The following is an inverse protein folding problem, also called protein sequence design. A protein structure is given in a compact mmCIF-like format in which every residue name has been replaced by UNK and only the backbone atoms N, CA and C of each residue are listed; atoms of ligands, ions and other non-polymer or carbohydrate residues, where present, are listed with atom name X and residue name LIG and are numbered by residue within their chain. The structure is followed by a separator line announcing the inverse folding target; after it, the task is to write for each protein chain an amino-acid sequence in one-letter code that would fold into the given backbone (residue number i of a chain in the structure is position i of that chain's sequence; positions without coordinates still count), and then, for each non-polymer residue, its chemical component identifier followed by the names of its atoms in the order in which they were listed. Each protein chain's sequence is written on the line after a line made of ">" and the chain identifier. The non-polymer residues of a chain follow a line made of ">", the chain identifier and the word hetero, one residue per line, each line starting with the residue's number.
data_IF_523314764991
#
_entry.id   IF_523314764991
#
_cell.length_a   1.000
_cell.length_b   1.000
_cell.length_c   1.000
_cell.angle_alpha   90.00
_cell.angle_beta   90.00
_cell.angle_gamma   90.00
#
_symmetry.space_group_name_H-M   'P 1'
#
loop_
_entity.id
_entity.type
_entity.pdbx_description
1 polymer ?
#
# COMPACT_ATOMS: atom_id res chain seq x y z
N UNK A 1 42.30 -14.53 -65.08
CA UNK A 1 41.64 -13.46 -64.33
C UNK A 1 40.09 -12.93 -64.03
N UNK A 2 39.80 -13.20 -63.04
CA UNK A 2 38.40 -12.79 -62.32
C UNK A 2 38.22 -13.96 -61.45
N UNK A 3 38.05 -13.51 -60.01
CA UNK A 3 37.36 -13.93 -58.45
C UNK A 3 36.12 -13.67 -58.52
N UNK A 4 35.21 -14.91 -57.83
CA UNK A 4 33.89 -14.33 -57.82
C UNK A 4 34.07 -14.99 -56.77
N UNK A 5 34.50 -14.16 -55.56
CA UNK A 5 34.45 -14.57 -53.75
C UNK A 5 33.27 -13.42 -53.66
N UNK A 6 32.20 -14.08 -52.91
CA UNK A 6 31.02 -12.96 -52.57
C UNK A 6 29.61 -14.45 -51.73
N UNK A 7 30.20 -13.60 -50.56
CA UNK A 7 28.29 -13.59 -49.98
C UNK A 7 27.64 -15.08 -49.51
N UNK A 8 28.38 -15.46 -48.46
CA UNK A 8 27.74 -16.82 -48.07
C UNK A 8 27.78 -16.35 -46.38
N UNK A 9 27.35 -14.77 -45.73
CA UNK A 9 27.74 -14.32 -44.60
C UNK A 9 26.97 -13.91 -43.88
N UNK A 10 25.66 -13.88 -44.32
CA UNK A 10 24.94 -13.35 -43.90
C UNK A 10 23.00 -13.80 -43.40
N UNK A 11 23.62 -15.24 -43.27
CA UNK A 11 22.18 -15.94 -43.13
C UNK A 11 22.01 -16.54 -41.31
N UNK A 12 23.25 -16.68 -40.30
CA UNK A 12 23.42 -16.95 -39.23
C UNK A 12 22.99 -16.10 -37.78
N UNK A 13 22.40 -14.81 -38.04
CA UNK A 13 22.34 -13.63 -36.85
C UNK A 13 21.01 -13.46 -36.43
N UNK A 14 19.76 -13.83 -37.38
CA UNK A 14 18.93 -13.19 -37.34
C UNK A 14 18.19 -14.08 -35.61
N UNK A 15 18.50 -15.18 -35.04
CA UNK A 15 17.32 -16.26 -34.70
C UNK A 15 17.40 -16.45 -33.05
N UNK A 16 18.38 -15.64 -32.48
CA UNK A 16 18.72 -15.95 -31.46
C UNK A 16 18.31 -14.35 -30.24
N UNK A 17 17.44 -14.07 -31.10
CA UNK A 17 16.64 -12.99 -30.39
C UNK A 17 15.69 -12.80 -29.83
N UNK A 18 14.49 -13.95 -29.64
CA UNK A 18 13.30 -14.24 -29.31
C UNK A 18 13.08 -15.39 -28.34
N UNK A 19 13.94 -15.11 -27.27
CA UNK A 19 13.72 -16.29 -25.82
C UNK A 19 13.83 -15.41 -24.68
N UNK A 20 14.07 -14.13 -24.66
CA UNK A 20 14.09 -12.79 -24.06
C UNK A 20 12.70 -12.19 -23.52
N UNK A 21 12.07 -13.08 -23.73
CA UNK A 21 10.51 -12.00 -23.03
C UNK A 21 10.39 -12.79 -21.34
N UNK A 22 10.96 -11.71 -20.68
CA UNK A 22 10.95 -11.72 -18.73
C UNK A 22 9.57 -12.59 -19.09
N UNK A 23 8.93 -12.96 -17.95
CA UNK A 23 7.68 -13.58 -17.64
C UNK A 23 7.20 -12.44 -16.90
N UNK A 24 5.72 -11.33 -17.34
CA UNK A 24 5.27 -10.33 -16.44
C UNK A 24 5.31 -10.39 -15.26
N UNK A 25 5.86 -9.70 -14.45
CA UNK A 25 6.48 -10.13 -13.19
C UNK A 25 4.59 -9.66 -12.73
N UNK A 26 4.10 -10.89 -11.38
CA UNK A 26 3.02 -10.29 -10.48
C UNK A 26 2.93 -9.00 -10.38
N UNK A 27 1.59 -9.05 -10.91
CA UNK A 27 1.12 -7.43 -10.51
C UNK A 27 0.88 -7.55 -9.54
N UNK A 28 1.63 -6.98 -8.67
CA UNK A 28 0.54 -7.21 -7.11
C UNK A 28 -0.59 -7.29 -7.29
N UNK A 29 -1.16 -8.25 -6.85
CA UNK A 29 -2.90 -8.41 -6.95
C UNK A 29 -3.47 -7.39 -6.02
N UNK A 30 -3.88 -6.42 -6.24
CA UNK A 30 -4.95 -5.77 -5.88
C UNK A 30 -4.97 -5.43 -4.54
N UNK A 31 -3.99 -5.03 -3.64
CA UNK A 31 -4.26 -4.49 -2.57
C UNK A 31 -4.99 -3.07 -2.71
N UNK A 32 -6.12 -3.19 -3.30
CA UNK A 32 -6.62 -1.78 -3.76
C UNK A 32 -7.41 -1.52 -2.93
N UNK A 33 -8.16 -2.20 -1.32
CA UNK A 33 -8.52 -2.01 -0.60
C UNK A 33 -7.72 -2.34 0.41
N UNK A 34 -7.09 -1.84 1.35
CA UNK A 34 -6.11 -2.07 2.53
C UNK A 34 -6.39 -0.67 3.78
N UNK A 35 -6.92 -0.88 5.07
CA UNK A 35 -7.04 -0.40 5.76
C UNK A 35 -5.54 -0.30 6.62
N UNK A 36 -4.85 0.35 6.99
CA UNK A 36 -3.86 0.39 7.94
C UNK A 36 -3.83 1.12 9.39
N UNK A 37 -3.76 0.36 10.23
CA UNK A 37 -4.45 1.26 11.45
C UNK A 37 -3.17 1.40 12.10
N UNK A 38 -2.35 2.40 12.66
CA UNK A 38 -1.39 2.88 13.39
C UNK A 38 -1.60 2.98 15.10
N UNK A 39 -1.46 2.21 15.92
CA UNK A 39 -1.56 2.59 17.44
C UNK A 39 -0.52 2.97 18.16
N UNK A 40 -0.20 3.75 19.27
CA UNK A 40 0.54 3.39 20.45
C UNK A 40 0.41 2.65 21.50
N UNK A 41 1.19 1.50 21.92
CA UNK A 41 0.84 0.81 23.03
C UNK A 41 0.61 1.54 24.21
N UNK A 42 1.05 2.87 24.48
CA UNK A 42 1.59 3.76 25.76
C UNK A 42 0.19 4.61 25.42
N UNK A 43 -0.94 4.61 24.84
CA UNK A 43 -2.45 5.33 24.66
C UNK A 43 -3.62 4.21 25.34
N UNK A 44 -3.93 4.89 25.97
CA UNK A 44 -4.55 4.43 27.45
C UNK A 44 -6.35 3.75 26.67
N UNK A 45 -6.58 4.63 25.45
CA UNK A 45 -8.11 4.60 25.10
C UNK A 45 -8.32 4.39 23.85
N UNK A 46 -6.78 3.74 22.73
CA UNK A 46 -6.88 3.59 21.45
C UNK A 46 -7.04 2.14 21.25
N UNK A 47 -6.83 1.31 22.18
CA UNK A 47 -7.68 -0.25 21.97
C UNK A 47 -9.13 -0.10 22.14
N UNK A 48 -9.63 0.49 23.05
CA UNK A 48 -10.66 0.83 23.36
C UNK A 48 -12.11 1.59 21.83
N UNK A 49 -11.54 2.90 21.47
CA UNK A 49 -11.65 3.42 20.11
C UNK A 49 -11.73 2.27 19.16
N UNK A 50 -10.64 1.50 19.04
CA UNK A 50 -10.49 0.51 17.96
C UNK A 50 -11.98 -0.27 17.29
N UNK A 51 -12.08 -0.91 18.87
CA UNK A 51 -13.20 -1.32 19.06
C UNK A 51 -14.42 -1.16 19.17
N UNK A 52 -14.78 -0.22 19.86
CA UNK A 52 -16.12 0.97 20.29
C UNK A 52 -16.51 1.50 19.13
N UNK A 53 -15.91 2.19 17.95
CA UNK A 53 -15.45 3.74 17.29
C UNK A 53 -15.18 2.68 16.44
N UNK A 54 -13.99 2.61 15.77
CA UNK A 54 -13.61 2.89 14.29
C UNK A 54 -13.93 1.16 13.54
N UNK A 55 -13.74 0.03 14.33
CA UNK A 55 -14.20 -1.18 13.84
C UNK A 55 -15.12 -1.45 13.49
N UNK A 56 -16.50 -0.93 14.13
CA UNK A 56 -17.79 -0.25 14.02
C UNK A 56 -18.08 0.17 12.72
N UNK A 57 -17.58 1.45 12.69
CA UNK A 57 -17.88 2.52 11.59
C UNK A 57 -17.46 2.20 10.20
N UNK A 58 -16.17 1.48 10.42
CA UNK A 58 -15.75 0.76 9.13
C UNK A 58 -17.04 -0.31 8.57
N UNK A 59 -17.32 -1.57 9.40
CA UNK A 59 -18.11 -2.40 9.14
C UNK A 59 -19.46 -1.73 8.05
N UNK A 60 -19.98 -1.00 9.47
CA UNK A 60 -21.86 0.01 8.65
C UNK A 60 -21.05 0.76 7.15
N UNK A 61 -20.12 1.31 7.16
CA UNK A 61 -19.31 1.74 5.72
C UNK A 61 -18.82 0.54 4.38
N UNK A 62 -19.23 -0.56 4.89
CA UNK A 62 -19.18 -1.81 4.25
C UNK A 62 -17.83 -2.08 3.43
N UNK A 63 -16.85 -1.53 4.79
CA UNK A 63 -15.42 -1.31 4.07
C UNK A 63 -14.89 -3.08 4.09
N UNK A 64 -15.00 -3.18 2.36
CA UNK A 64 -14.04 -5.12 2.22
C UNK A 64 -12.83 -4.72 2.28
N UNK A 65 -12.05 -4.11 2.47
CA UNK A 65 -10.41 -4.03 2.49
C UNK A 65 -10.05 -4.91 4.14
N UNK A 66 -9.02 -5.31 4.00
CA UNK A 66 -8.39 -5.68 5.04
C UNK A 66 -7.73 -5.04 5.82
N UNK A 67 -8.01 -5.00 7.11
CA UNK A 67 -7.83 -4.10 8.35
C UNK A 67 -6.55 -4.51 8.90
N UNK A 68 -5.58 -4.10 9.01
CA UNK A 68 -3.87 -4.52 9.59
C UNK A 68 -3.86 -3.26 10.42
N UNK A 69 -3.63 -4.24 11.75
CA UNK A 69 -3.50 -3.11 13.08
C UNK A 69 -2.20 -3.03 13.53
N UNK A 70 -1.29 -2.23 13.53
CA UNK A 70 0.06 -2.34 14.46
C UNK A 70 0.49 -1.53 15.39
N UNK A 71 0.78 -1.85 16.18
CA UNK A 71 1.76 -1.17 17.38
C UNK A 71 2.79 -0.18 17.07
N UNK A 72 2.92 0.92 16.81
CA UNK A 72 4.18 1.82 16.17
C UNK A 72 4.96 1.92 17.16
N UNK A 73 4.97 1.60 18.69
CA UNK A 73 5.88 1.85 19.32
C UNK A 73 6.91 0.41 19.44
N UNK A 74 6.41 -0.58 18.60
CA UNK A 74 7.28 -1.57 17.97
C UNK A 74 8.66 -1.44 16.95
N UNK A 75 9.58 -1.33 16.62
CA UNK A 75 10.52 -1.26 15.57
C UNK A 75 9.78 -1.84 14.18
N UNK A 76 8.73 -2.74 13.89
CA UNK A 76 8.11 -3.01 12.77
C UNK A 76 6.97 -2.18 12.45
N UNK A 77 6.22 -2.15 13.45
CA UNK A 77 5.32 -1.27 12.88
C UNK A 77 5.81 0.28 12.81
N UNK A 78 6.68 0.75 13.67
CA UNK A 78 7.15 1.96 13.62
C UNK A 78 7.90 2.22 12.01
N UNK A 79 9.12 1.55 11.53
CA UNK A 79 9.28 1.15 9.74
C UNK A 79 8.34 1.41 9.22
N UNK A 80 7.30 0.97 9.22
CA UNK A 80 6.04 0.85 8.50
C UNK A 80 5.11 2.04 8.77
N UNK A 81 4.85 2.63 9.57
CA UNK A 81 4.17 3.71 9.41
C UNK A 81 5.29 5.15 8.95
N UNK A 82 6.53 5.11 9.12
CA UNK A 82 7.44 6.24 8.28
C UNK A 82 7.64 5.85 6.77
N UNK A 83 7.03 4.39 6.49
CA UNK A 83 7.17 4.41 4.79
C UNK A 83 6.08 4.64 4.33
N UNK A 84 4.94 4.23 4.76
CA UNK A 84 3.52 4.81 4.18
C UNK A 84 3.30 6.15 4.92
N UNK A 85 3.61 6.88 5.40
CA UNK A 85 3.69 7.99 5.72
C UNK A 85 4.35 8.96 4.87
N UNK A 86 5.50 8.41 4.68
CA UNK A 86 6.34 9.26 3.38
C UNK A 86 5.48 8.82 1.93
N UNK A 87 5.29 7.99 1.69
CA UNK A 87 4.66 7.37 0.30
C UNK A 87 3.63 8.87 -0.52
N UNK A 88 3.27 8.99 1.24
CA UNK A 88 2.03 10.08 0.85
C UNK A 88 2.14 11.49 1.24
N UNK A 89 3.46 11.23 1.71
CA UNK A 89 3.68 12.96 2.24
C UNK A 89 3.40 13.39 3.24
N UNK A 90 3.39 12.30 4.40
CA UNK A 90 2.16 13.12 5.69
C UNK A 90 3.49 13.65 6.06
N UNK A 91 3.41 14.82 6.97
CA UNK A 91 3.97 15.71 7.45
C UNK A 91 4.78 15.44 8.62
N UNK A 92 5.96 15.01 9.03
CA UNK A 92 6.33 14.64 10.71
C UNK A 92 5.63 15.48 11.38
N UNK A 93 5.17 16.89 11.44
CA UNK A 93 4.37 17.69 12.36
C UNK A 93 3.08 17.09 12.44
N UNK A 94 2.68 16.27 11.98
CA UNK A 94 1.23 15.39 11.83
C UNK A 94 1.58 14.48 12.71
N UNK A 95 2.03 14.14 14.11
CA UNK A 95 2.09 13.30 15.18
C UNK A 95 0.49 13.31 15.77
N UNK A 96 0.63 11.61 16.16
CA UNK A 96 -0.55 11.17 16.59
C UNK A 96 -0.72 10.26 17.45
N UNK A 97 -1.72 9.56 18.45
CA UNK A 97 -1.66 8.45 19.24
C UNK A 97 -2.30 7.43 18.36
N UNK A 98 -2.52 8.30 17.27
CA UNK A 98 -3.40 6.87 16.06
C UNK A 98 -3.61 7.34 15.23
N UNK A 99 -2.93 6.24 13.66
CA UNK A 99 -3.49 6.98 12.27
C UNK A 99 -4.21 5.96 11.80
N UNK A 100 -4.93 5.94 10.96
CA UNK A 100 -5.72 5.31 10.46
C UNK A 100 -5.56 5.63 8.56
N UNK A 101 -5.13 4.72 7.84
CA UNK A 101 -4.46 5.06 6.59
C UNK A 101 -5.71 4.05 5.77
N UNK A 102 -6.94 4.47 4.94
CA UNK A 102 -8.24 3.80 4.24
C UNK A 102 -7.86 4.16 2.90
N UNK A 103 -6.54 2.89 2.57
CA UNK A 103 -6.53 3.42 0.72
C UNK A 103 -7.52 2.44 -0.12
N UNK A 104 -8.44 3.61 -0.98
CA UNK A 104 -9.39 3.07 -1.65
C UNK A 104 -9.09 3.45 -3.44
N UNK A 105 -8.81 2.35 -3.97
CA UNK A 105 -8.63 2.53 -5.66
C UNK A 105 -6.83 3.81 -5.44
N UNK A 106 -6.83 5.11 -6.06
CA UNK A 106 -6.15 5.80 -5.58
C UNK A 106 -6.05 7.02 -4.81
N UNK A 107 -6.44 6.76 -4.16
CA UNK A 107 -7.19 7.95 -2.92
C UNK A 107 -6.91 6.66 -1.96
N UNK A 108 -5.91 7.49 -0.90
CA UNK A 108 -5.49 7.94 0.67
C UNK A 108 -6.67 8.51 1.73
N UNK A 109 -7.41 8.28 2.09
CA UNK A 109 -8.10 8.94 3.80
C UNK A 109 -7.24 8.77 4.67
N UNK A 110 -6.28 9.42 5.18
CA UNK A 110 -5.84 9.80 6.23
C UNK A 110 -7.09 10.12 7.88
N UNK A 111 -7.16 9.44 8.70
CA UNK A 111 -7.92 9.94 9.96
C UNK A 111 -6.36 10.13 10.67
N UNK A 112 -6.39 11.19 11.67
CA UNK A 112 -5.33 11.16 12.67
C UNK A 112 -6.06 11.71 13.95
N UNK A 113 -6.10 10.33 15.25
CA UNK A 113 -6.92 10.15 16.47
C UNK A 113 -7.78 9.44 16.26
N UNK A 114 -8.65 10.11 17.18
CA UNK A 114 -9.79 9.57 17.79
C UNK A 114 -10.99 9.89 17.04
N UNK A 115 -11.34 9.68 15.55
CA UNK A 115 -12.45 10.80 14.73
C UNK A 115 -13.42 9.94 14.98
N UNK A 116 -14.32 10.75 15.69
CA UNK A 116 -15.88 10.05 16.22
C UNK A 116 -16.47 8.83 15.19
N UNK A 117 -16.72 7.71 15.43
CA UNK A 117 -17.05 6.96 14.21
C UNK A 117 -18.27 7.32 13.38
N UNK A 118 -19.37 7.99 13.91
CA UNK A 118 -20.50 8.39 12.41
C UNK A 118 -19.30 9.40 11.62
N UNK A 119 -18.16 10.23 11.59
CA UNK A 119 -17.58 10.70 10.47
C UNK A 119 -16.77 10.01 9.80
N UNK A 120 -16.29 9.22 10.44
CA UNK A 120 -16.00 8.32 9.61
C UNK A 120 -16.70 7.28 9.13
N UNK A 121 -18.09 6.80 9.34
CA UNK A 121 -18.73 6.61 8.15
C UNK A 121 -19.41 7.75 7.03
N UNK A 122 -19.38 8.65 7.85
CA UNK A 122 -19.58 9.55 6.57
C UNK A 122 -18.13 9.85 5.54
N UNK A 123 -17.40 9.57 6.17
CA UNK A 123 -16.50 9.87 4.85
C UNK A 123 -15.75 8.86 4.21
N UNK A 124 -16.60 8.15 4.25
CA UNK A 124 -16.36 6.67 3.08
C UNK A 124 -17.68 6.15 2.48
N UNK A 125 -18.72 6.82 2.59
CA UNK A 125 -20.01 6.44 1.77
C UNK A 125 -19.98 7.68 0.63
#
# INVERSE_FOLDING_TARGET
>A
MRARTGLKWAVCFAVLLWTAVPPPAPLHSQERDAAHVFFSSGCGDCLVYLEDDLRPALSRASWEGAVQIHDYLSPEGRTLLSQIARQIGLSDQMRSSLYVFLQRQETTLVLLGHVPGELVEEALV
#
